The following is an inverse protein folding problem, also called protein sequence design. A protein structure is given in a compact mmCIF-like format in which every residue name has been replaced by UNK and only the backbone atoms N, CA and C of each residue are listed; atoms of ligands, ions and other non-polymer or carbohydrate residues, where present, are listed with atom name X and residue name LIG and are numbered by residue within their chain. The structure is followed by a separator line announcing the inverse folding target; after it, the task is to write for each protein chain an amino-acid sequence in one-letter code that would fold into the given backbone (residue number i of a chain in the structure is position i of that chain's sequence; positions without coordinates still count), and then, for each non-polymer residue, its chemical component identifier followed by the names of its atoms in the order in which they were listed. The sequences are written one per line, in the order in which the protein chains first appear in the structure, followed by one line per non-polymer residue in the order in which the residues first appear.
data_IF_375031290031
#
_entry.id   IF_375031290031
#
_cell.length_a   1.000
_cell.length_b   1.000
_cell.length_c   1.000
_cell.angle_alpha   90.00
_cell.angle_beta   90.00
_cell.angle_gamma   90.00
#
_symmetry.space_group_name_H-M   'P 1'
#
loop_
_entity.id
_entity.type
_entity.pdbx_description
1 polymer ?
#
# COMPACT_ATOMS: atom_id res chain seq x y z
N UNK A 1 19.19 -28.15 20.04
CA UNK A 1 18.25 -27.91 18.95
C UNK A 1 16.46 -27.83 19.10
N UNK A 2 15.97 -26.89 19.52
CA UNK A 2 14.38 -26.63 20.00
C UNK A 2 13.65 -26.62 19.07
N UNK A 3 12.75 -27.62 18.68
CA UNK A 3 11.80 -27.00 17.40
C UNK A 3 10.65 -26.92 18.26
N UNK A 4 10.24 -25.62 18.09
CA UNK A 4 9.22 -25.17 18.62
C UNK A 4 8.47 -25.12 17.35
N UNK A 5 7.52 -25.89 17.42
CA UNK A 5 6.21 -26.10 16.82
C UNK A 5 5.38 -25.73 16.78
N UNK A 6 5.11 -24.48 16.28
CA UNK A 6 4.07 -23.82 15.94
C UNK A 6 3.25 -24.49 15.42
N UNK A 7 2.34 -24.99 16.20
CA UNK A 7 0.91 -24.88 15.25
C UNK A 7 0.26 -24.06 15.09
N UNK A 8 0.14 -23.64 14.15
CA UNK A 8 -0.91 -22.50 13.80
C UNK A 8 -2.27 -23.44 13.34
N UNK A 9 -2.69 -22.64 14.28
CA UNK A 9 -4.73 -22.98 14.59
C UNK A 9 -5.02 -22.02 13.38
N UNK A 10 -4.65 -22.41 12.19
CA UNK A 10 -5.72 -21.49 11.09
C UNK A 10 -7.07 -21.97 11.18
N UNK A 11 -8.04 -21.09 12.19
CA UNK A 11 -9.39 -21.07 12.31
C UNK A 11 -10.27 -20.42 10.71
N UNK A 12 -11.14 -21.32 10.65
CA UNK A 12 -11.67 -21.16 9.21
C UNK A 12 -12.67 -19.74 9.10
N UNK A 13 -12.48 -19.13 8.14
CA UNK A 13 -13.47 -17.80 8.93
C UNK A 13 -14.24 -18.00 7.62
N UNK A 14 -15.20 -18.56 8.09
CA UNK A 14 -16.81 -19.07 7.85
C UNK A 14 -17.50 -17.93 7.12
N UNK A 15 -17.14 -16.88 7.16
CA UNK A 15 -18.45 -15.80 6.44
C UNK A 15 -17.55 -15.48 5.09
N UNK A 16 -16.30 -16.18 4.64
CA UNK A 16 -16.24 -15.74 3.15
C UNK A 16 -16.08 -17.11 2.63
N UNK A 17 -16.87 -18.50 2.87
CA UNK A 17 -16.83 -19.46 2.41
C UNK A 17 -17.75 -19.50 0.64
N UNK A 18 -18.23 -18.39 0.45
CA UNK A 18 -19.21 -18.11 -0.48
C UNK A 18 -18.67 -17.42 -1.47
N UNK A 19 -17.15 -16.62 -1.07
CA UNK A 19 -16.38 -16.24 -1.69
C UNK A 19 -14.89 -17.03 -2.45
N UNK A 20 -14.58 -16.47 -3.27
CA UNK A 20 -13.22 -17.05 -4.27
C UNK A 20 -12.10 -15.87 -3.65
N UNK A 21 -11.58 -15.80 -2.43
CA UNK A 21 -10.57 -14.91 -2.24
C UNK A 21 -9.54 -15.40 -2.57
N UNK A 22 -9.10 -13.98 -3.31
CA UNK A 22 -7.80 -14.16 -4.40
C UNK A 22 -6.76 -13.46 -3.89
N UNK A 23 -6.72 -12.74 -3.25
CA UNK A 23 -5.40 -11.77 -2.24
C UNK A 23 -6.21 -11.61 -0.76
N UNK A 24 -5.28 -11.11 0.17
CA UNK A 24 -5.45 -11.01 1.37
C UNK A 24 -4.36 -10.23 2.03
N UNK A 25 -4.37 -8.74 2.31
CA UNK A 25 -3.94 -7.74 3.03
C UNK A 25 -4.04 -7.41 4.85
N UNK A 26 -2.98 -7.31 5.55
CA UNK A 26 -3.10 -7.34 6.99
C UNK A 26 -2.30 -6.02 7.12
N UNK A 27 -3.03 -4.97 8.05
CA UNK A 27 -2.48 -4.00 9.05
C UNK A 27 -2.07 -4.69 9.95
N UNK A 28 -1.93 -3.56 11.36
CA UNK A 28 -1.65 -3.53 12.38
C UNK A 28 -2.69 -4.55 13.46
N UNK A 29 -4.09 -4.77 13.16
CA UNK A 29 -4.93 -4.66 13.30
C UNK A 29 -6.27 -5.15 12.75
N UNK A 30 -6.08 -4.81 11.24
CA UNK A 30 -7.12 -4.92 10.11
C UNK A 30 -6.62 -6.07 9.00
N UNK A 31 -7.63 -6.70 8.69
CA UNK A 31 -7.54 -7.36 7.49
C UNK A 31 -8.49 -6.66 6.63
N UNK A 32 -7.89 -6.96 5.15
CA UNK A 32 -8.27 -6.44 3.66
C UNK A 32 -8.53 -8.22 2.89
N UNK A 33 -9.82 -8.55 2.29
CA UNK A 33 -9.75 -9.92 1.47
C UNK A 33 -10.06 -8.92 0.33
N UNK A 34 -9.80 -9.60 -1.19
CA UNK A 34 -10.57 -9.29 -2.56
C UNK A 34 -10.47 -10.90 -2.78
N UNK A 35 -11.79 -10.55 -3.43
CA UNK A 35 -12.26 -12.36 -4.43
C UNK A 35 -11.83 -11.50 -5.59
N UNK A 36 -12.07 -12.82 -6.26
CA UNK A 36 -12.35 -12.98 -7.68
C UNK A 36 -13.05 -11.96 -8.45
N UNK A 37 -14.07 -11.48 -7.75
CA UNK A 37 -14.99 -10.10 -8.66
C UNK A 37 -14.42 -9.14 -8.29
N UNK A 38 -13.76 -8.84 -7.71
CA UNK A 38 -13.17 -7.36 -7.55
C UNK A 38 -13.45 -6.69 -6.20
N UNK A 39 -14.68 -7.72 -5.31
CA UNK A 39 -15.25 -7.31 -4.41
C UNK A 39 -14.31 -7.40 -3.24
N UNK A 40 -14.15 -5.85 -2.16
CA UNK A 40 -13.55 -6.05 -1.04
C UNK A 40 -14.14 -6.33 0.45
N UNK A 41 -13.77 -7.04 1.32
CA UNK A 41 -14.00 -6.89 2.50
C UNK A 41 -12.80 -6.55 3.91
N UNK A 42 -13.59 -6.37 4.58
CA UNK A 42 -12.52 -5.89 5.67
C UNK A 42 -13.12 -6.09 7.08
N UNK A 43 -12.40 -6.54 7.74
CA UNK A 43 -12.90 -7.05 9.37
C UNK A 43 -11.53 -6.12 10.19
N UNK A 44 -11.50 -6.48 12.08
CA UNK A 44 -10.29 -5.93 12.60
C UNK A 44 -11.03 -4.63 13.40
N UNK A 45 -9.41 -3.99 13.42
CA UNK A 45 -10.07 -2.39 14.22
C UNK A 45 -10.63 -1.57 13.62
N UNK A 46 -11.06 -0.21 14.02
CA UNK A 46 -12.01 0.19 12.58
C UNK A 46 -11.61 1.94 13.44
N UNK A 47 -10.91 2.11 14.88
CA UNK A 47 -10.97 3.36 15.22
C UNK A 47 -10.70 4.61 14.39
N UNK A 48 -9.89 4.57 13.32
CA UNK A 48 -8.71 5.06 12.47
C UNK A 48 -9.66 5.40 10.82
N UNK A 49 -10.69 4.61 10.87
CA UNK A 49 -11.38 4.27 9.68
C UNK A 49 -10.84 3.58 8.50
N UNK A 50 -10.30 2.47 8.96
CA UNK A 50 -9.00 1.69 8.37
C UNK A 50 -10.12 0.47 7.54
N UNK A 51 -10.76 -0.20 7.86
CA UNK A 51 -12.16 -0.40 6.97
C UNK A 51 -12.94 -0.55 6.21
N UNK A 52 -12.65 0.80 6.31
CA UNK A 52 -13.98 1.82 5.27
C UNK A 52 -15.26 1.65 5.05
N UNK A 53 -15.56 1.30 6.17
CA UNK A 53 -17.16 0.43 6.81
C UNK A 53 -17.94 1.82 6.86
N UNK A 54 -19.26 1.77 6.94
CA UNK A 54 -19.80 3.07 8.13
C UNK A 54 -20.15 2.62 9.53
N UNK A 55 -20.19 3.22 10.43
CA UNK A 55 -20.44 2.66 11.56
C UNK A 55 -19.44 3.96 12.97
N UNK A 56 -20.13 2.93 13.72
CA UNK A 56 -19.28 3.36 15.41
C UNK A 56 -18.35 2.25 16.09
N UNK A 57 -18.58 1.20 15.66
CA UNK A 57 -17.85 -0.10 16.23
C UNK A 57 -16.29 0.34 16.24
N UNK A 58 -15.40 -0.38 16.91
CA UNK A 58 -14.17 -0.38 17.13
C UNK A 58 -13.34 -1.13 16.59
N UNK A 59 -14.21 -2.38 16.45
CA UNK A 59 -13.37 -3.15 16.05
C UNK A 59 -14.63 -4.50 15.63
N UNK A 60 -14.52 -5.14 14.35
CA UNK A 60 -15.96 -5.95 13.62
C UNK A 60 -15.18 -7.08 13.41
N UNK A 61 -15.57 -8.36 14.19
CA UNK A 61 -15.00 -9.15 14.19
C UNK A 61 -15.20 -10.56 13.04
N UNK A 62 -15.96 -10.29 12.07
CA UNK A 62 -16.67 -10.68 10.79
C UNK A 62 -16.21 -10.00 9.68
N UNK A 63 -16.05 -10.29 8.35
CA UNK A 63 -15.49 -9.45 7.45
C UNK A 63 -16.95 -9.47 6.79
N UNK A 64 -16.57 -7.99 6.49
CA UNK A 64 -17.65 -7.02 5.60
C UNK A 64 -17.76 -6.37 4.71
N UNK A 65 -18.33 -6.86 3.39
CA UNK A 65 -18.33 -5.84 1.93
C UNK A 65 -18.05 -4.74 2.24
N UNK A 66 -17.50 -3.64 1.53
CA UNK A 66 -16.79 -2.87 1.54
C UNK A 66 -17.58 -2.38 0.51
N UNK A 67 -19.22 -1.79 0.77
CA UNK A 67 -20.53 -1.70 -0.62
C UNK A 67 -19.84 -0.43 -0.94
N UNK A 68 -19.56 0.35 -0.66
CA UNK A 68 -19.10 1.48 -1.17
C UNK A 68 -17.56 1.32 -2.60
N UNK A 69 -17.30 0.17 -2.75
CA UNK A 69 -15.92 -0.29 -3.57
C UNK A 69 -17.10 -1.72 -4.19
N UNK A 70 -18.19 -1.60 -3.91
CA UNK A 70 -18.95 -2.98 -4.65
C UNK A 70 -19.02 -2.87 -6.46
N UNK A 71 -18.97 -1.33 -6.88
CA UNK A 71 -19.62 -1.27 -8.60
C UNK A 71 -17.82 -0.98 -9.02
N UNK A 72 -16.93 -1.26 -8.13
CA UNK A 72 -15.26 -0.73 -8.82
C UNK A 72 -14.86 -2.06 -8.90
N UNK A 73 -14.27 -2.85 -9.95
CA UNK A 73 -13.75 -3.99 -10.05
C UNK A 73 -12.13 -3.58 -9.45
N UNK A 74 -12.06 -3.98 -8.16
CA UNK A 74 -10.58 -3.95 -7.62
C UNK A 74 -9.77 -4.91 -8.14
N UNK A 75 -8.74 -5.00 -8.18
CA UNK A 75 -7.53 -5.93 -8.83
C UNK A 75 -6.57 -5.86 -7.57
N UNK A 76 -6.34 -5.21 -6.61
CA UNK A 76 -5.40 -5.04 -5.38
C UNK A 76 -5.86 -4.35 -4.49
N UNK A 77 -5.49 -4.77 -3.30
CA UNK A 77 -5.66 -3.82 -2.00
C UNK A 77 -4.17 -4.14 -0.99
N UNK A 78 -4.08 -2.84 -0.39
CA UNK A 78 -2.82 -2.57 0.43
C UNK A 78 -3.51 -2.57 1.83
N UNK A 79 -2.43 -2.95 2.90
CA UNK A 79 -2.79 -2.35 4.54
C UNK A 79 -1.22 -1.99 4.68
N UNK A 80 -1.74 -0.50 5.19
CA UNK A 80 -0.95 0.16 6.29
C UNK A 80 -0.82 -0.55 7.86
N UNK A 81 -0.59 0.20 8.80
CA UNK A 81 -0.97 0.26 10.00
C UNK A 81 -2.19 0.20 10.64
N UNK A 82 -2.75 1.79 10.22
CA UNK A 82 -4.10 2.09 10.20
C UNK A 82 -4.84 2.87 9.21
N UNK A 83 -4.32 2.49 7.91
CA UNK A 83 -4.81 2.86 6.24
C UNK A 83 -4.93 1.76 5.61
N UNK A 84 -5.59 2.12 4.58
CA UNK A 84 -6.19 1.09 3.49
C UNK A 84 -5.80 1.47 2.07
N UNK A 85 -5.40 0.82 0.96
CA UNK A 85 -5.85 0.92 -0.15
C UNK A 85 -6.36 -0.38 -1.40
N UNK A 86 -6.97 0.89 -2.12
CA UNK A 86 -7.07 0.00 -3.07
C UNK A 86 -7.08 0.12 -4.68
N UNK A 87 -6.23 -0.56 -5.50
CA UNK A 87 -6.57 -0.46 -7.18
C UNK A 87 -7.61 -0.95 -7.57
N UNK A 88 -8.12 -0.17 -9.10
CA UNK A 88 -9.27 -0.57 -9.79
C UNK A 88 -8.22 -0.97 -10.87
N UNK A 89 -9.12 -1.65 -11.72
CA UNK A 89 -8.60 -2.18 -13.07
C UNK A 89 -8.55 -1.16 -13.80
N UNK A 90 -9.13 0.14 -13.60
CA UNK A 90 -9.39 1.64 -14.04
C UNK A 90 -8.01 2.15 -13.97
N UNK A 91 -7.24 1.71 -13.40
CA UNK A 91 -5.58 2.43 -12.58
C UNK A 91 -6.47 3.44 -11.67
N UNK A 92 -7.27 3.36 -11.24
CA UNK A 92 -7.90 4.11 -9.76
C UNK A 92 -7.33 3.85 -8.74
N UNK A 93 -6.74 4.78 -7.86
CA UNK A 93 -6.04 4.51 -6.48
C UNK A 93 -6.78 5.07 -5.53
N UNK A 94 -7.64 4.45 -4.78
CA UNK A 94 -8.53 4.77 -3.21
C UNK A 94 -7.24 4.39 -1.89
N UNK A 95 -8.22 5.65 -1.34
CA UNK A 95 -7.29 5.30 -0.39
C UNK A 95 -8.06 5.67 1.09
N UNK A 96 -8.29 5.19 2.41
CA UNK A 96 -9.04 5.36 3.25
C UNK A 96 -8.31 4.91 4.80
N UNK A 97 -8.60 5.43 6.03
CA UNK A 97 -8.28 5.22 7.47
C UNK A 97 -7.51 6.48 8.02
N UNK A 98 -6.48 6.53 8.52
CA UNK A 98 -5.63 7.44 9.61
C UNK A 98 -4.71 8.46 7.73
N UNK A 99 -4.88 9.40 8.22
CA UNK A 99 -4.05 10.29 7.48
C UNK A 99 -3.29 11.43 8.18
N UNK A 100 -2.68 10.42 9.45
CA UNK A 100 -2.53 11.81 10.09
C UNK A 100 -0.83 12.04 10.07
N UNK A 101 -0.41 11.65 9.16
CA UNK A 101 0.89 11.07 8.70
C UNK A 101 0.89 11.89 6.89
N UNK A 102 -0.38 12.52 6.46
CA UNK A 102 -0.62 12.22 4.94
C UNK A 102 -0.63 11.04 3.92
N UNK A 103 -0.51 9.74 4.69
CA UNK A 103 -0.40 8.34 4.01
C UNK A 103 -0.69 8.27 2.98
N UNK A 104 -2.75 9.16 2.96
CA UNK A 104 -4.07 8.59 2.10
C UNK A 104 -3.37 9.61 0.58
N UNK A 105 -2.32 10.45 0.98
CA UNK A 105 -2.63 11.22 -0.11
C UNK A 105 -3.30 12.42 -0.92
N UNK A 106 -4.60 12.35 0.07
CA UNK A 106 -5.21 13.11 0.12
C UNK A 106 -4.79 14.61 0.64
N UNK A 107 -3.58 14.99 1.39
CA UNK A 107 -3.34 16.57 1.88
C UNK A 107 -3.60 16.50 3.48
N UNK A 108 -3.25 17.24 3.55
CA UNK A 108 -2.84 17.34 5.50
C UNK A 108 -3.99 17.80 5.81
N UNK A 109 -5.33 18.53 5.13
CA UNK A 109 -6.70 18.90 5.66
C UNK A 109 -7.48 18.06 6.01
N UNK A 110 -7.24 16.80 5.62
CA UNK A 110 -7.96 15.57 5.93
C UNK A 110 -7.42 14.84 6.71
N UNK A 111 -8.03 14.19 8.38
CA UNK A 111 -7.79 13.81 9.37
C UNK A 111 -7.28 12.32 9.61
N UNK A 112 -8.66 12.05 8.34
CA UNK A 112 -8.39 10.59 8.61
C UNK A 112 -9.99 10.39 7.14
N UNK A 113 -9.99 9.30 6.75
CA UNK A 113 -11.29 8.81 5.83
C UNK A 113 -11.59 7.30 6.43
N UNK A 114 -13.44 7.29 6.73
CA UNK A 114 -14.16 6.16 6.93
C UNK A 114 -14.64 5.74 6.41
N UNK A 115 -14.36 6.28 4.65
CA UNK A 115 -14.52 5.56 3.55
C UNK A 115 -13.76 5.44 2.39
N UNK A 116 -13.18 4.39 1.70
CA UNK A 116 -12.79 5.13 0.41
C UNK A 116 -12.54 6.15 -0.27
N UNK A 117 -11.78 6.48 -0.67
CA UNK A 117 -11.82 7.69 -1.40
C UNK A 117 -10.64 7.74 -2.30
N UNK A 118 -11.24 8.16 -3.72
CA UNK A 118 -10.70 8.44 -5.03
C UNK A 118 -8.88 9.44 -4.80
N UNK A 119 -7.78 9.09 -4.95
CA UNK A 119 -6.80 10.10 -5.23
C UNK A 119 -6.95 10.69 -6.16
N UNK A 120 -7.73 12.25 -6.06
CA UNK A 120 -8.09 12.34 -7.70
C UNK A 120 -6.55 13.16 -8.42
N UNK A 121 -5.69 13.39 -7.45
CA UNK A 121 -4.13 14.04 -8.28
C UNK A 121 -3.56 12.56 -8.96
N UNK A 122 -4.12 11.07 -8.86
CA UNK A 122 -3.72 10.07 -9.27
C UNK A 122 -4.39 9.98 -10.94
N UNK A 123 -5.24 10.55 -11.14
CA UNK A 123 -5.77 9.86 -12.14
C UNK A 123 -5.81 10.26 -13.53
N UNK A 124 -6.08 9.43 -14.58
CA UNK A 124 -5.22 9.13 -15.53
C UNK A 124 -3.87 8.64 -15.81
N UNK A 125 -3.29 8.29 -14.78
CA UNK A 125 -1.74 7.45 -14.96
C UNK A 125 -2.34 5.96 -14.91
N UNK A 126 -1.75 5.09 -15.64
CA UNK A 126 -1.50 4.07 -15.81
C UNK A 126 -1.27 3.07 -14.54
N UNK A 127 -1.57 3.19 -13.29
CA UNK A 127 -1.16 2.37 -11.99
C UNK A 127 -0.52 0.59 -12.15
N UNK A 128 0.22 0.35 -12.02
CA UNK A 128 0.47 -0.91 -11.91
C UNK A 128 0.06 -2.13 -10.80
N UNK A 129 0.48 -1.11 -9.39
CA UNK A 129 0.73 -1.62 -7.72
C UNK A 129 0.28 -0.84 -6.90
N UNK A 130 0.24 -1.24 -6.05
CA UNK A 130 0.04 -0.22 -4.61
C UNK A 130 0.55 -0.99 -3.81
N UNK A 131 1.46 -0.34 -2.84
CA UNK A 131 1.65 -1.01 -1.97
C UNK A 131 1.84 -0.38 -0.14
N UNK A 132 1.42 -0.67 1.00
CA UNK A 132 1.76 0.35 2.22
C UNK A 132 2.61 -0.67 2.66
N UNK A 133 3.51 0.55 4.07
CA UNK A 133 4.12 0.19 4.73
C UNK A 133 3.69 0.88 6.27
N UNK A 134 4.04 1.05 7.68
CA UNK A 134 3.47 1.71 8.86
C UNK A 134 2.30 2.89 8.35
N UNK A 135 2.88 3.94 7.82
CA UNK A 135 2.59 5.01 7.52
C UNK A 135 2.95 5.47 6.49
N UNK A 136 3.53 5.09 5.26
CA UNK A 136 3.44 5.15 3.70
C UNK A 136 2.62 4.48 3.08
N UNK A 137 2.48 4.87 1.64
CA UNK A 137 2.05 4.63 0.54
C UNK A 137 2.50 4.41 -0.20
N UNK A 138 2.86 3.52 -1.59
CA UNK A 138 3.69 3.44 -2.94
C UNK A 138 2.49 2.90 -4.04
N UNK A 139 2.92 3.83 -5.23
CA UNK A 139 2.09 3.14 -6.25
C UNK A 139 3.17 3.06 -7.26
N UNK A 140 3.16 2.06 -8.30
CA UNK A 140 3.94 2.09 -9.43
C UNK A 140 3.00 2.30 -10.46
N UNK A 141 3.87 3.04 -11.33
CA UNK A 141 2.97 3.37 -12.56
C UNK A 141 4.14 2.75 -14.11
N UNK A 142 3.36 2.81 -15.14
CA UNK A 142 4.25 2.09 -16.25
C UNK A 142 3.70 3.05 -16.95
N UNK A 143 5.20 3.70 -17.60
CA UNK A 143 5.04 4.56 -18.20
C UNK A 143 6.00 4.92 -19.76
N UNK A 144 5.40 4.28 -20.55
CA UNK A 144 6.33 3.39 -22.07
C UNK A 144 7.12 2.36 -21.84
N UNK A 145 8.06 2.40 -21.92
CA UNK A 145 9.26 1.59 -21.95
C UNK A 145 9.87 1.59 -20.22
N UNK A 146 9.64 2.52 -19.37
CA UNK A 146 10.11 3.14 -18.18
C UNK A 146 9.45 2.52 -17.36
N UNK A 147 9.66 1.75 -16.11
CA UNK A 147 8.99 1.95 -15.32
C UNK A 147 9.03 3.12 -13.99
N UNK A 148 8.06 3.91 -14.10
CA UNK A 148 8.35 4.90 -12.79
C UNK A 148 7.78 4.50 -11.79
N UNK A 149 8.44 4.78 -10.37
CA UNK A 149 8.01 4.18 -8.78
C UNK A 149 7.46 5.37 -8.21
N UNK A 150 6.43 6.26 -8.69
CA UNK A 150 5.70 7.15 -7.90
C UNK A 150 5.18 6.53 -6.21
N UNK A 151 6.21 7.28 -5.64
CA UNK A 151 6.14 7.29 -4.07
C UNK A 151 5.02 8.14 -3.67
N UNK A 152 3.88 7.81 -3.41
CA UNK A 152 2.94 8.70 -2.08
C UNK A 152 3.75 8.49 -0.66
N UNK A 153 4.72 9.26 -0.60
CA UNK A 153 5.54 9.42 0.76
C UNK A 153 5.24 10.11 1.42
N UNK A 154 4.73 9.74 2.83
CA UNK A 154 3.65 10.71 3.80
C UNK A 154 5.13 10.69 5.30
N UNK A 155 5.38 11.84 5.85
CA UNK A 155 6.33 12.34 6.71
C UNK A 155 5.95 11.68 7.74
N UNK A 156 6.95 10.40 8.38
CA UNK A 156 6.95 9.81 9.48
C UNK A 156 6.87 11.59 10.77
N UNK A 157 6.76 10.95 11.52
CA UNK A 157 7.07 11.78 13.38
C UNK A 157 8.11 11.30 14.02
N UNK A 158 8.87 10.78 13.52
CA UNK A 158 10.38 10.04 14.42
C UNK A 158 11.15 10.90 13.85
N UNK A 159 11.68 11.43 14.89
CA UNK A 159 13.24 12.99 14.72
C UNK A 159 13.92 12.41 14.07
N UNK A 160 14.02 11.35 13.75
CA UNK A 160 15.64 10.43 12.93
C UNK A 160 15.44 10.65 11.58
N UNK A 161 14.02 11.04 11.05
CA UNK A 161 13.24 10.82 9.61
C UNK A 161 13.34 12.27 9.57
N UNK A 162 13.70 12.31 8.35
CA UNK A 162 13.74 14.15 7.62
C UNK A 162 12.45 14.22 7.11
N UNK A 163 11.78 15.82 7.67
CA UNK A 163 10.90 16.39 7.01
C UNK A 163 10.50 16.58 5.60
N UNK A 164 9.99 15.79 5.00
CA UNK A 164 9.81 16.04 3.53
C UNK A 164 9.04 17.45 3.57
N UNK A 165 9.58 18.56 3.67
CA UNK A 165 9.14 19.97 3.75
C UNK A 165 7.50 19.81 3.11
N UNK A 166 7.01 20.55 3.86
CA UNK A 166 5.45 21.42 3.59
C UNK A 166 5.81 22.37 2.87
N UNK A 167 5.85 22.09 1.12
CA UNK A 167 5.55 23.21 0.84
C UNK A 167 4.13 22.72 0.14
N UNK A 168 3.03 23.80 -0.57
CA UNK A 168 1.71 23.63 -0.81
C UNK A 168 1.74 22.42 -1.60
N UNK A 169 0.25 21.61 -1.61
CA UNK A 169 -0.43 20.62 -2.76
C UNK A 169 0.56 19.28 -2.70
N UNK A 170 -0.38 18.41 -2.39
CA UNK A 170 0.46 17.24 -2.89
C UNK A 170 1.92 16.77 -3.46
N UNK A 171 2.88 16.47 -2.48
CA UNK A 171 3.95 16.02 -2.81
C UNK A 171 4.20 14.91 -3.09
N UNK A 172 3.83 14.40 -4.76
CA UNK A 172 3.69 13.41 -5.40
C UNK A 172 5.50 12.92 -5.19
N UNK A 173 5.88 12.58 -4.97
CA UNK A 173 7.50 12.05 -5.06
C UNK A 173 7.95 11.39 -5.87
N UNK A 174 7.80 11.03 -7.66
CA UNK A 174 8.29 10.71 -8.64
C UNK A 174 10.03 10.68 -8.55
N UNK A 175 10.25 9.33 -7.63
CA UNK A 175 11.74 9.36 -7.78
C UNK A 175 11.78 8.14 -8.70
N UNK A 176 12.37 8.45 -9.83
CA UNK A 176 13.34 7.22 -11.29
C UNK A 176 14.28 6.90 -10.62
N UNK A 177 14.12 6.12 -9.34
CA UNK A 177 15.28 5.00 -9.13
C UNK A 177 15.49 3.75 -9.98
N UNK A 178 14.58 3.89 -10.75
CA UNK A 178 15.01 2.67 -12.17
C UNK A 178 15.73 2.59 -12.98
N UNK A 179 15.66 4.28 -13.38
CA UNK A 179 16.61 4.45 -14.64
C UNK A 179 18.24 4.14 -14.08
N UNK A 180 18.56 4.51 -12.66
CA UNK A 180 19.44 3.98 -12.19
C UNK A 180 20.45 2.65 -11.84
N UNK A 181 19.13 1.90 -12.39
CA UNK A 181 19.63 0.52 -11.96
C UNK A 181 19.75 -0.49 -13.68
N UNK A 182 21.12 -1.05 -14.02
CA UNK A 182 21.23 -1.59 -15.56
C UNK A 182 20.40 -2.72 -15.72
N UNK A 183 19.54 -3.09 -14.74
CA UNK A 183 18.50 -3.77 -14.88
C UNK A 183 17.32 -3.91 -14.26
N UNK A 184 16.55 -3.00 -14.71
CA UNK A 184 15.60 -2.69 -14.18
C UNK A 184 14.32 -2.39 -15.27
N UNK A 185 14.81 -3.00 -16.50
CA UNK A 185 13.74 -2.90 -17.24
C UNK A 185 12.36 -4.04 -17.23
N UNK A 186 12.23 -4.46 -16.14
CA UNK A 186 11.08 -5.65 -15.59
C UNK A 186 10.96 -5.66 -14.55
N UNK A 187 10.44 -4.42 -13.55
CA UNK A 187 10.07 -5.04 -12.10
C UNK A 187 8.60 -5.07 -12.24
N UNK A 188 8.53 -6.16 -11.17
CA UNK A 188 7.19 -7.01 -11.01
C UNK A 188 6.09 -6.74 -9.86
N UNK A 189 6.85 -6.35 -8.66
CA UNK A 189 6.47 -6.47 -7.49
C UNK A 189 7.10 -5.45 -6.47
N UNK A 190 6.22 -4.94 -5.84
CA UNK A 190 6.58 -3.98 -4.77
C UNK A 190 5.89 -4.76 -3.59
N UNK A 191 6.87 -5.29 -2.63
CA UNK A 191 6.53 -5.29 -1.27
C UNK A 191 6.75 -4.42 -0.13
N UNK A 192 6.40 -4.17 0.71
CA UNK A 192 6.34 -3.22 1.81
C UNK A 192 6.58 -4.27 3.16
N UNK A 193 7.79 -3.57 4.03
CA UNK A 193 7.53 -4.30 4.99
C UNK A 193 7.47 -3.03 5.82
N UNK A 194 6.71 -3.78 7.29
CA UNK A 194 5.93 -2.48 8.32
C UNK A 194 7.14 -2.41 9.55
N UNK A 195 7.86 -3.11 9.96
CA UNK A 195 9.55 -2.66 10.70
C UNK A 195 10.13 -2.22 10.39
N UNK A 196 9.95 -1.05 9.18
CA UNK A 196 10.84 0.08 9.53
C UNK A 196 11.05 0.49 7.98
N UNK A 197 10.12 0.12 7.01
CA UNK A 197 9.45 1.14 6.13
C UNK A 197 10.95 0.40 4.83
N UNK A 198 10.90 -0.96 4.65
CA UNK A 198 12.06 -1.19 3.44
C UNK A 198 10.78 -2.10 2.62
N UNK A 199 11.31 -0.87 0.96
CA UNK A 199 10.33 -1.39 -0.12
C UNK A 199 11.61 -1.74 -0.60
N UNK A 200 11.01 -3.27 -1.18
CA UNK A 200 11.81 -4.62 -1.83
C UNK A 200 10.63 -4.16 -3.00
N UNK A 201 11.89 -3.82 -4.16
CA UNK A 201 11.67 -4.15 -5.29
C UNK A 201 12.03 -5.63 -5.92
N UNK A 202 11.09 -6.30 -6.61
CA UNK A 202 11.57 -7.67 -7.11
C UNK A 202 11.72 -7.22 -8.71
N UNK A 203 12.24 -7.94 -9.27
CA UNK A 203 12.42 -8.09 -10.90
C UNK A 203 11.86 -9.11 -11.47
N UNK A 204 11.12 -9.29 -12.37
CA UNK A 204 10.72 -10.25 -13.04
C UNK A 204 11.83 -11.68 -13.79
N UNK A 205 11.88 -12.46 -12.81
CA UNK A 205 12.90 -13.83 -13.02
C UNK A 205 11.79 -14.90 -13.21
N UNK A 206 11.28 -15.65 -13.97
CA UNK A 206 10.71 -17.19 -13.97
C UNK A 206 12.12 -17.68 -13.76
N UNK A 207 12.90 -17.64 -12.43
CA UNK A 207 13.40 -18.92 -12.17
C UNK A 207 13.79 -19.13 -10.83
N UNK A 208 13.05 -19.82 -10.06
CA UNK A 208 13.61 -20.49 -8.75
C UNK A 208 14.85 -20.64 -8.69
N UNK A 209 15.77 -20.31 -7.71
CA UNK A 209 17.25 -20.87 -6.85
C UNK A 209 18.06 -19.65 -7.11
N UNK A 210 18.18 -18.92 -5.76
CA UNK A 210 18.84 -18.33 -4.92
C UNK A 210 19.08 -16.81 -6.10
N UNK A 211 18.27 -15.83 -6.16
CA UNK A 211 18.13 -14.33 -6.57
C UNK A 211 18.24 -13.10 -5.04
N UNK A 212 18.92 -12.76 -4.51
CA UNK A 212 19.18 -11.33 -3.44
C UNK A 212 18.13 -10.65 -4.00
N UNK A 213 17.61 -10.18 -3.42
CA UNK A 213 16.29 -8.84 -3.52
C UNK A 213 17.16 -7.93 -4.66
N UNK A 214 17.04 -7.64 -5.50
CA UNK A 214 18.18 -6.52 -6.65
C UNK A 214 17.99 -5.00 -5.53
N UNK A 215 17.75 -4.73 -4.82
CA UNK A 215 17.30 -3.71 -4.35
C UNK A 215 16.12 -3.52 -3.10
N UNK A 216 16.80 -3.55 -1.64
CA UNK A 216 16.06 -3.17 -0.63
C UNK A 216 16.07 -1.58 -0.24
N UNK A 217 15.48 -0.99 -0.82
CA UNK A 217 15.44 0.43 -0.48
C UNK A 217 15.09 0.67 0.89
N UNK A 218 16.09 1.11 1.99
CA UNK A 218 15.82 1.17 3.31
C UNK A 218 15.08 2.55 3.20
N UNK A 219 14.16 3.38 3.72
CA UNK A 219 13.62 4.54 4.29
C UNK A 219 14.36 5.82 3.50
N UNK A 220 15.81 5.77 4.41
CA UNK A 220 17.19 6.58 4.31
C UNK A 220 17.35 6.94 2.80
N UNK A 221 17.79 5.33 1.68
CA UNK A 221 17.87 5.62 0.61
C UNK A 221 17.09 6.23 0.13
N UNK A 222 15.47 6.35 -0.22
CA UNK A 222 14.45 6.64 -0.71
C UNK A 222 14.82 8.06 -0.63
N UNK A 223 14.90 8.93 0.96
CA UNK A 223 15.04 9.99 0.87
C UNK A 223 16.04 10.69 0.82
N UNK A 224 17.61 10.19 0.26
CA UNK A 224 18.65 10.97 0.13
C UNK A 224 18.49 10.41 -1.42
N UNK A 225 18.01 9.30 -2.31
CA UNK A 225 17.38 9.97 -3.88
C UNK A 225 16.76 10.76 -4.05
N UNK A 226 15.94 10.84 -2.97
CA UNK A 226 14.60 12.52 -3.43
C UNK A 226 15.42 13.92 -2.97
N UNK A 227 16.26 13.68 -1.83
CA UNK A 227 17.16 15.23 -2.02
C UNK A 227 18.31 15.59 -3.01
N UNK A 228 18.67 14.34 -3.59
CA UNK A 228 19.12 14.73 -4.76
C UNK A 228 18.99 14.93 -6.16
N UNK A 229 17.49 14.56 -6.20
CA UNK A 229 16.94 14.71 -6.92
C UNK A 229 15.90 16.37 -7.00
N UNK A 230 15.72 16.77 -6.01
CA UNK A 230 15.58 18.27 -6.23
C UNK A 230 16.67 19.58 -5.94
N UNK A 231 17.76 18.68 -6.16
CA UNK A 231 19.12 19.91 -6.63
C UNK A 231 19.66 19.72 -7.86
N UNK A 232 18.65 18.84 -8.67
CA UNK A 232 19.23 19.28 -10.02
C UNK A 232 17.89 20.03 -10.63
#
# INVERSE_FOLDING_TARGET
MILLHFTVVGNHVGALDAQNIVAVSCGEAHTLALNDKGQVYAWGLATDGQLGLPGTEECIRVPRNIKSLSEIQIVQVACGYYHSLALSKGSEVFSWGQNKYGQLGLGYEYKKQNSPHVIKSLLGIPFAQIAAGGAHSFVLTLSGENFVLKVLVCESKDSSIPRIGADRTNLYISINILKKLPLCNRVTKLICFNDGGKLVVLPNYSAFHSVNPLVILNYDQLISTYRSALKT
#
